data_IF_867944787373
#
_entry.id   IF_867944787373
#
_cell.length_a   1.000
_cell.length_b   1.000
_cell.length_c   1.000
_cell.angle_alpha   90.00
_cell.angle_beta   90.00
_cell.angle_gamma   90.00
#
_symmetry.space_group_name_H-M   'P 1'
#
loop_
_entity.id
_entity.type
_entity.pdbx_description
1 polymer ?
#
# COMPACT_ATOMS: atom_id res chain seq x y z
N UNK A 1 -33.03 13.62 22.44
CA UNK A 1 -34.38 12.87 21.97
C UNK A 1 -35.27 13.22 20.83
N UNK A 2 -34.41 13.99 19.60
CA UNK A 2 -34.83 14.67 18.29
C UNK A 2 -35.36 13.81 17.56
N UNK A 3 -37.10 13.33 17.67
CA UNK A 3 -37.69 12.71 16.86
C UNK A 3 -37.25 13.19 15.07
N UNK A 4 -36.45 12.24 14.37
CA UNK A 4 -36.52 12.09 13.24
C UNK A 4 -37.90 11.78 12.46
N UNK A 5 -38.61 12.64 12.53
CA UNK A 5 -40.40 12.15 12.20
C UNK A 5 -39.74 10.78 11.23
N UNK A 6 -41.03 9.70 11.92
CA UNK A 6 -41.03 8.60 11.29
C UNK A 6 -41.30 8.57 9.69
N UNK A 7 -40.78 9.68 8.44
CA UNK A 7 -41.24 9.81 7.46
C UNK A 7 -40.28 8.67 6.20
N UNK A 8 -38.84 7.73 6.71
CA UNK A 8 -38.49 7.34 5.88
C UNK A 8 -38.22 5.75 6.74
N UNK A 9 -39.05 5.25 7.54
CA UNK A 9 -38.23 4.18 8.54
C UNK A 9 -39.04 2.59 8.09
N UNK A 10 -39.54 2.81 6.82
CA UNK A 10 -39.71 1.52 6.40
C UNK A 10 -39.30 0.80 4.90
N UNK A 11 -38.61 0.69 4.18
CA UNK A 11 -38.24 -0.25 3.25
C UNK A 11 -37.01 0.17 3.10
N UNK A 12 -35.69 0.52 3.18
CA UNK A 12 -34.40 0.34 2.57
C UNK A 12 -33.48 -0.64 2.76
N UNK A 13 -33.87 -1.30 3.53
CA UNK A 13 -33.43 -2.76 3.84
C UNK A 13 -33.21 -3.55 2.42
N UNK A 14 -33.39 -3.07 1.40
CA UNK A 14 -33.60 -3.71 -0.37
C UNK A 14 -33.07 -2.57 -0.99
N UNK A 15 -32.16 -1.42 -1.13
CA UNK A 15 -31.80 -0.32 -1.87
C UNK A 15 -30.70 -1.31 -2.58
N UNK A 16 -29.27 -1.72 -1.78
CA UNK A 16 -28.58 -2.47 -2.34
C UNK A 16 -28.92 -4.20 -3.35
N UNK A 17 -30.27 -4.32 -2.93
CA UNK A 17 -30.62 -5.60 -4.20
C UNK A 17 -31.52 -5.01 -5.28
N UNK A 18 -32.19 -3.97 -4.62
CA UNK A 18 -32.43 -2.95 -6.15
C UNK A 18 -31.79 -2.00 -6.91
N UNK A 19 -30.33 -2.18 -6.70
CA UNK A 19 -29.69 -0.91 -7.40
C UNK A 19 -28.65 -2.40 -8.63
N UNK A 20 -28.65 -4.17 -8.13
CA UNK A 20 -28.04 -4.97 -8.99
C UNK A 20 -28.09 -5.15 -10.71
N UNK A 21 -29.24 -4.34 -10.99
CA UNK A 21 -29.49 -4.25 -12.18
C UNK A 21 -29.27 -2.84 -13.42
N UNK A 22 -28.64 -1.73 -12.56
CA UNK A 22 -28.66 -0.91 -13.55
C UNK A 22 -27.38 -0.52 -14.38
N UNK A 23 -27.83 0.16 -15.56
CA UNK A 23 -26.57 0.07 -16.88
C UNK A 23 -26.64 1.56 -16.99
N UNK A 24 -25.88 2.52 -17.63
CA UNK A 24 -25.42 3.63 -17.53
C UNK A 24 -26.45 4.73 -18.38
N UNK A 25 -27.30 4.19 -19.26
CA UNK A 25 -27.91 5.22 -19.50
C UNK A 25 -29.65 5.33 -18.88
N UNK A 26 -30.19 5.03 -17.74
CA UNK A 26 -31.15 5.39 -17.62
C UNK A 26 -31.77 6.17 -16.50
N UNK A 27 -32.42 7.58 -16.50
CA UNK A 27 -32.54 8.32 -16.04
C UNK A 27 -33.89 7.64 -14.50
N UNK A 28 -33.82 8.77 -13.82
CA UNK A 28 -34.84 8.03 -12.94
C UNK A 28 -35.65 6.55 -12.57
N UNK A 29 -34.56 5.97 -11.61
CA UNK A 29 -34.82 4.39 -11.74
C UNK A 29 -35.04 4.89 -9.77
N UNK A 30 -35.45 5.91 -9.28
CA UNK A 30 -36.05 6.10 -8.12
C UNK A 30 -36.70 7.47 -8.18
N UNK A 31 -37.87 7.03 -7.41
CA UNK A 31 -38.99 8.13 -7.17
C UNK A 31 -39.83 7.90 -5.51
N UNK A 32 -40.34 9.17 -5.12
CA UNK A 32 -41.31 8.66 -4.28
C UNK A 32 -42.81 8.50 -4.09
N UNK A 33 -43.05 7.60 -3.20
CA UNK A 33 -44.52 7.52 -3.18
C UNK A 33 -45.37 8.46 -2.50
N UNK A 34 -46.53 8.57 -2.63
CA UNK A 34 -47.54 9.14 -1.75
C UNK A 34 -47.17 9.71 -0.28
N UNK A 35 -46.26 8.81 0.03
CA UNK A 35 -46.17 8.87 1.57
C UNK A 35 -44.26 9.43 1.79
N UNK A 36 -43.60 9.53 0.28
CA UNK A 36 -42.26 10.02 1.01
C UNK A 36 -41.86 8.99 0.70
N UNK A 37 -41.77 7.62 0.45
CA UNK A 37 -40.95 6.96 0.69
C UNK A 37 -40.41 6.19 -0.97
N UNK A 38 -38.58 6.08 -0.65
CA UNK A 38 -38.32 6.11 -2.09
C UNK A 38 -38.49 4.81 -2.27
N UNK A 39 -38.91 4.89 -3.99
CA UNK A 39 -39.19 3.52 -4.58
C UNK A 39 -38.31 3.31 -5.80
N UNK A 40 -37.85 1.94 -5.71
CA UNK A 40 -37.27 1.49 -7.29
C UNK A 40 -38.11 1.16 -7.93
N UNK A 41 -37.89 1.74 -9.76
CA UNK A 41 -38.55 1.10 -10.55
C UNK A 41 -38.80 -0.61 -10.64
N UNK A 42 -37.94 -1.55 -10.06
CA UNK A 42 -37.54 -2.95 -10.24
C UNK A 42 -38.66 -3.24 -9.26
N UNK A 43 -39.31 -2.42 -8.04
CA UNK A 43 -40.33 -3.05 -7.11
C UNK A 43 -41.68 -2.64 -8.06
N UNK A 44 -41.44 -2.05 -9.20
CA UNK A 44 -42.76 -1.63 -10.16
C UNK A 44 -43.01 -3.26 -10.81
N UNK A 45 -44.90 -3.78 -10.53
CA UNK A 45 -45.29 -5.03 -11.77
C UNK A 45 -46.15 -3.76 -12.56
N UNK A 46 -46.37 -5.02 -13.31
CA UNK A 46 -47.76 -4.96 -14.37
C UNK A 46 -49.08 -4.35 -13.75
N UNK A 47 -48.80 -5.46 -12.31
CA UNK A 47 -50.21 -5.05 -11.28
C UNK A 47 -50.12 -4.36 -10.17
N UNK A 48 -48.90 -3.66 -9.71
CA UNK A 48 -48.77 -2.43 -9.01
C UNK A 48 -48.52 -1.67 -9.02
N UNK A 49 -48.29 -1.14 -10.62
CA UNK A 49 -47.78 0.09 -11.33
C UNK A 49 -49.29 1.31 -11.06
N UNK A 50 -50.67 1.12 -11.14
CA UNK A 50 -51.03 2.11 -10.72
C UNK A 50 -51.83 2.24 -9.06
N UNK A 51 -51.21 1.57 -8.51
CA UNK A 51 -51.38 1.18 -6.86
C UNK A 51 -51.13 2.89 -6.46
N UNK A 52 -49.71 3.50 -6.65
CA UNK A 52 -49.66 4.63 -6.07
C UNK A 52 -49.28 5.84 -7.19
N UNK A 53 -48.79 6.63 -6.82
CA UNK A 53 -48.50 7.67 -7.71
C UNK A 53 -46.80 8.19 -6.86
N UNK A 54 -45.97 8.36 -8.24
CA UNK A 54 -44.95 8.65 -7.98
C UNK A 54 -44.46 10.11 -8.24
N UNK A 55 -43.74 10.47 -7.33
CA UNK A 55 -42.91 11.99 -7.34
C UNK A 55 -41.41 11.84 -7.18
N UNK A 56 -41.22 12.71 -8.52
CA UNK A 56 -39.75 13.18 -8.64
C UNK A 56 -38.97 13.27 -7.74
N UNK A 57 -37.84 12.58 -6.84
CA UNK A 57 -36.90 13.56 -6.14
C UNK A 57 -36.85 14.68 -5.77
N UNK A 58 -36.22 15.16 -7.32
CA UNK A 58 -35.35 16.66 -7.67
C UNK A 58 -37.42 17.77 -7.66
N UNK A 59 -37.44 17.52 -7.88
CA UNK A 59 -38.72 18.63 -8.51
C UNK A 59 -40.22 18.54 -8.23
N UNK A 60 -40.61 17.12 -6.90
CA UNK A 60 -41.64 16.53 -6.93
C UNK A 60 -42.66 16.45 -7.74
N UNK A 61 -42.57 16.97 -9.19
CA UNK A 61 -43.53 16.63 -10.06
C UNK A 61 -43.77 15.37 -10.29
N UNK A 62 -45.24 14.79 -11.10
CA UNK A 62 -45.40 13.38 -11.15
C UNK A 62 -45.07 12.69 -12.38
N UNK A 63 -44.35 11.55 -11.92
CA UNK A 63 -43.67 10.41 -12.49
C UNK A 63 -44.29 9.17 -12.87
N UNK A 64 -44.30 8.87 -14.17
CA UNK A 64 -45.06 7.26 -14.46
C UNK A 64 -43.85 6.54 -14.43
N UNK A 65 -44.31 5.61 -14.41
CA UNK A 65 -43.67 3.67 -14.89
C UNK A 65 -43.18 3.59 -15.92
N UNK A 66 -42.19 3.42 -16.86
CA UNK A 66 -42.36 2.88 -17.98
C UNK A 66 -41.66 1.70 -18.15
N UNK A 67 -42.10 1.14 -19.29
CA UNK A 67 -41.26 -0.03 -20.07
C UNK A 67 -41.22 -1.56 -19.13
N UNK A 68 -42.17 -1.76 -17.91
CA UNK A 68 -42.30 -2.83 -17.01
C UNK A 68 -42.44 -4.05 -17.76
N UNK A 69 -41.89 -4.76 -17.62
CA UNK A 69 -42.08 -6.31 -18.01
C UNK A 69 -41.79 -6.26 -19.74
N UNK A 70 -41.47 -5.28 -20.17
CA UNK A 70 -40.50 -4.72 -21.75
C UNK A 70 -39.51 -6.30 -21.35
N UNK A 71 -39.09 -6.70 -22.55
CA UNK A 71 -38.00 -7.69 -22.90
C UNK A 71 -37.26 -6.27 -23.42
N UNK A 72 -37.20 -5.64 -24.58
CA UNK A 72 -36.91 -4.94 -25.53
C UNK A 72 -35.79 -3.54 -24.67
N UNK A 73 -36.84 -2.90 -23.70
CA UNK A 73 -36.17 -1.81 -23.07
C UNK A 73 -36.32 -1.80 -21.77
N UNK A 74 -35.18 -1.02 -21.04
CA UNK A 74 -35.57 -1.02 -19.24
C UNK A 74 -36.52 -0.15 -18.69
N UNK A 75 -36.80 -0.89 -17.60
CA UNK A 75 -37.88 -0.21 -16.96
C UNK A 75 -37.00 1.24 -16.04
N UNK A 76 -37.93 1.99 -16.33
CA UNK A 76 -37.82 3.53 -15.90
C UNK A 76 -38.85 4.45 -15.67
N UNK A 77 -38.90 5.72 -14.20
CA UNK A 77 -39.53 6.27 -14.37
C UNK A 77 -39.58 7.48 -15.28
N UNK A 78 -40.25 8.28 -15.44
CA UNK A 78 -40.42 9.71 -16.61
C UNK A 78 -41.46 10.64 -16.00
N UNK A 79 -41.35 11.82 -16.49
CA UNK A 79 -42.07 12.97 -15.54
C UNK A 79 -43.74 12.47 -17.38
N UNK A 80 -44.61 12.48 -16.47
CA UNK A 80 -45.87 12.75 -17.14
C UNK A 80 -46.44 13.99 -17.80
N UNK A 81 -45.49 15.27 -16.98
CA UNK A 81 -45.53 16.54 -17.87
C UNK A 81 -44.05 16.95 -18.39
N UNK A 82 -44.17 17.94 -19.28
CA UNK A 82 -42.54 18.63 -20.00
C UNK A 82 -42.33 19.52 -18.94
N UNK A 83 -41.33 19.33 -18.48
CA UNK A 83 -40.85 20.01 -16.88
C UNK A 83 -39.29 20.48 -17.13
N UNK A 84 -38.93 21.55 -16.92
CA UNK A 84 -36.76 21.81 -16.71
C UNK A 84 -37.20 21.30 -15.16
N UNK A 85 -36.91 19.77 -15.02
CA UNK A 85 -35.75 19.26 -14.33
C UNK A 85 -34.62 18.19 -14.40
N UNK A 86 -33.70 19.05 -13.74
CA UNK A 86 -31.99 18.92 -13.84
C UNK A 86 -31.95 17.31 -13.49
N UNK A 87 -31.50 16.34 -14.60
CA UNK A 87 -30.64 15.19 -13.67
C UNK A 87 -29.63 15.13 -12.97
N UNK A 88 -28.90 16.55 -13.18
CA UNK A 88 -28.09 16.79 -11.77
C UNK A 88 -28.89 16.98 -10.56
N UNK A 89 -29.69 17.90 -10.49
CA UNK A 89 -30.55 17.98 -9.17
C UNK A 89 -31.12 16.81 -8.74
N UNK A 90 -31.59 15.72 -9.34
CA UNK A 90 -32.15 14.41 -9.21
C UNK A 90 -31.20 13.67 -8.77
N UNK A 91 -29.76 13.47 -9.08
CA UNK A 91 -28.60 12.59 -9.10
C UNK A 91 -27.89 13.33 -7.76
N UNK A 92 -28.00 14.98 -7.32
CA UNK A 92 -27.37 15.60 -6.01
C UNK A 92 -28.34 14.60 -4.76
N UNK A 93 -29.64 15.14 -5.01
CA UNK A 93 -30.83 14.58 -3.89
C UNK A 93 -30.93 13.14 -3.67
N UNK A 94 -30.59 12.49 -4.79
CA UNK A 94 -30.61 10.83 -4.38
C UNK A 94 -29.66 10.57 -3.22
N UNK A 95 -28.57 11.18 -3.48
CA UNK A 95 -27.33 10.93 -3.09
C UNK A 95 -27.05 11.26 -1.93
N UNK A 96 -27.76 12.57 -1.63
CA UNK A 96 -27.79 13.00 -0.15
C UNK A 96 -28.78 11.86 0.48
N UNK A 97 -29.54 11.32 0.30
CA UNK A 97 -30.60 10.19 0.95
C UNK A 97 -29.86 9.59 1.37
N UNK A 98 -29.10 8.76 -0.32
CA UNK A 98 -28.30 7.16 0.39
C UNK A 98 -27.18 7.39 1.25
N UNK A 99 -26.67 8.61 1.48
CA UNK A 99 -25.55 9.25 2.88
C UNK A 99 -25.97 9.18 3.93
N UNK A 100 -27.44 9.72 3.53
CA UNK A 100 -28.19 9.97 5.49
C UNK A 100 -28.46 8.48 5.79
N UNK A 101 -28.88 7.88 4.74
CA UNK A 101 -29.56 6.35 5.45
C UNK A 101 -28.70 5.50 5.47
N UNK A 102 -27.54 5.64 4.75
CA UNK A 102 -26.50 4.77 5.29
C UNK A 102 -25.61 5.20 6.29
N UNK A 103 -25.65 6.75 6.72
CA UNK A 103 -25.28 7.25 8.16
C UNK A 103 -26.19 6.73 9.15
N UNK A 104 -27.49 6.67 8.99
CA UNK A 104 -27.97 6.62 10.35
C UNK A 104 -28.42 4.83 10.35
N UNK A 105 -28.25 3.86 9.17
CA UNK A 105 -28.68 2.57 9.29
C UNK A 105 -27.86 1.36 8.99
N UNK A 106 -26.81 1.98 8.30
CA UNK A 106 -25.46 0.86 8.66
C UNK A 106 -24.97 0.98 10.46
N UNK A 107 -24.45 -0.35 10.32
CA UNK A 107 -23.46 -0.78 11.74
C UNK A 107 -21.76 0.45 12.17
N UNK A 108 -21.94 0.63 10.70
CA UNK A 108 -20.83 1.60 10.74
C UNK A 108 -20.88 2.64 9.27
N UNK A 109 -19.87 3.82 9.52
CA UNK A 109 -19.22 4.60 8.70
C UNK A 109 -18.26 4.58 8.32
N UNK A 110 -17.68 3.66 7.67
CA UNK A 110 -15.83 4.18 7.53
C UNK A 110 -15.65 4.67 6.04
N UNK A 111 -14.56 5.45 6.38
CA UNK A 111 -13.70 6.17 5.58
C UNK A 111 -12.79 5.89 5.39
N UNK A 112 -11.30 5.88 4.74
CA UNK A 112 -10.45 6.12 4.19
C UNK A 112 -9.78 6.54 3.41
N UNK A 113 -8.75 7.15 4.06
CA UNK A 113 -7.81 8.01 2.65
C UNK A 113 -6.33 7.82 2.95
N UNK A 114 -6.06 8.03 2.03
CA UNK A 114 -4.16 8.11 1.83
C UNK A 114 -3.38 8.50 3.01
N UNK A 115 -2.59 8.04 3.46
CA UNK A 115 -1.69 9.12 4.84
C UNK A 115 0.17 8.90 4.51
N UNK A 116 0.60 9.96 4.50
CA UNK A 116 2.40 9.56 5.13
C UNK A 116 2.13 9.29 6.52
N UNK A 117 3.52 8.51 6.54
CA UNK A 117 3.79 8.45 8.32
C UNK A 117 5.02 8.90 8.02
N UNK A 118 5.68 9.87 8.87
CA UNK A 118 7.60 9.54 9.16
C UNK A 118 7.73 9.69 10.72
N UNK A 119 9.08 8.82 10.96
CA UNK A 119 9.42 8.69 11.90
C UNK A 119 9.90 9.76 12.80
N UNK A 120 9.25 9.78 14.02
CA UNK A 120 10.04 10.70 15.29
C UNK A 120 10.60 10.12 16.34
N UNK A 121 11.41 9.06 16.06
CA UNK A 121 12.59 8.83 16.74
C UNK A 121 13.93 9.47 16.57
N UNK A 122 13.79 10.68 17.82
CA UNK A 122 15.00 10.85 17.73
C UNK A 122 16.07 10.85 18.23
N UNK A 123 16.12 9.65 18.86
CA UNK A 123 17.80 9.02 18.72
C UNK A 123 17.80 8.33 17.89
N UNK A 124 17.26 7.73 16.51
CA UNK A 124 17.85 7.35 15.55
C UNK A 124 18.95 7.76 14.82
N UNK A 125 19.97 7.42 14.98
CA UNK A 125 21.28 7.69 14.26
C UNK A 125 21.10 7.96 12.54
N UNK A 126 20.23 6.65 12.56
CA UNK A 126 19.66 6.79 10.74
C UNK A 126 18.90 7.51 10.53
N UNK A 127 17.97 8.05 11.09
CA UNK A 127 16.86 8.86 10.72
C UNK A 127 17.24 9.69 9.75
N UNK A 128 16.00 9.56 8.84
CA UNK A 128 16.38 10.42 7.27
C UNK A 128 14.84 10.89 6.32
N UNK A 129 15.08 11.61 5.65
CA UNK A 129 13.69 11.96 4.87
C UNK A 129 13.13 10.60 4.64
N UNK A 130 13.86 9.70 4.21
CA UNK A 130 13.23 8.28 3.30
C UNK A 130 12.76 7.56 4.88
N UNK A 131 13.00 7.96 6.16
CA UNK A 131 11.82 7.39 7.26
C UNK A 131 10.60 7.33 7.27
N UNK A 132 10.04 7.27 5.89
CA UNK A 132 8.50 7.51 5.95
C UNK A 132 8.01 6.37 5.14
N UNK A 133 6.43 6.16 5.02
CA UNK A 133 5.66 5.16 4.36
C UNK A 133 4.63 5.91 3.59
N UNK A 134 4.32 6.06 2.29
CA UNK A 134 3.03 6.41 1.71
C UNK A 134 2.53 5.74 0.98
N UNK A 135 2.29 4.40 1.21
CA UNK A 135 0.99 3.61 0.45
C UNK A 135 0.32 3.29 2.12
N UNK A 136 0.43 3.96 3.29
CA UNK A 136 -0.68 3.64 4.10
C UNK A 136 -1.81 4.60 3.99
N UNK A 137 -3.37 3.75 4.24
CA UNK A 137 -4.33 4.52 4.31
C UNK A 137 -4.90 4.53 5.75
N UNK A 138 -5.35 5.70 6.18
CA UNK A 138 -6.17 5.81 7.63
C UNK A 138 -7.52 5.31 7.35
N UNK A 139 -8.11 4.51 8.17
CA UNK A 139 -9.09 3.62 8.13
C UNK A 139 -9.58 4.19 9.50
N UNK A 140 -11.07 5.24 10.02
CA UNK A 140 -11.90 5.61 10.36
C UNK A 140 -13.92 5.44 10.77
N UNK A 141 -13.79 4.80 11.68
CA UNK A 141 -15.61 5.19 12.09
C UNK A 141 -16.19 5.98 12.22
N UNK A 142 -16.59 7.06 11.56
CA UNK A 142 -17.21 8.06 11.80
C UNK A 142 -18.18 8.17 12.84
N UNK A 143 -18.94 6.89 12.63
CA UNK A 143 -20.12 6.34 13.91
C UNK A 143 -19.75 6.85 15.55
N UNK A 144 -18.19 6.54 15.80
CA UNK A 144 -18.03 6.86 17.05
C UNK A 144 -17.72 7.81 17.24
N UNK A 145 -17.68 9.05 16.17
CA UNK A 145 -17.12 10.25 17.13
C UNK A 145 -18.49 11.13 16.66
N UNK A 146 -19.67 10.91 15.73
CA UNK A 146 -20.24 11.75 15.17
C UNK A 146 -21.57 10.50 15.21
N UNK A 147 -23.06 11.41 15.56
CA UNK A 147 -24.46 11.06 15.77
C UNK A 147 -25.17 11.63 15.06
N UNK A 148 -24.97 12.48 14.45
CA UNK A 148 -26.01 13.52 13.70
C UNK A 148 -25.50 13.82 11.94
N UNK A 149 -26.76 13.45 11.23
CA UNK A 149 -26.38 14.08 9.77
C UNK A 149 -27.51 14.73 9.03
N UNK A 150 -27.09 16.40 9.23
CA UNK A 150 -28.20 17.32 8.68
C UNK A 150 -27.77 18.06 7.33
N UNK A 151 -29.20 17.75 6.45
CA UNK A 151 -29.40 18.28 5.51
C UNK A 151 -28.97 19.99 5.41
N UNK A 152 -28.50 20.69 4.29
CA UNK A 152 -28.38 21.80 4.05
C UNK A 152 -28.49 22.83 5.27
N UNK A 153 -27.13 22.48 5.69
CA UNK A 153 -26.79 22.98 6.86
C UNK A 153 -25.95 24.54 6.54
N UNK A 154 -25.96 25.83 7.08
CA UNK A 154 -24.79 26.75 7.07
C UNK A 154 -23.62 26.74 8.62
N UNK A 155 -22.81 26.67 7.80
CA UNK A 155 -21.19 26.79 8.74
C UNK A 155 -20.70 27.90 7.71
N UNK A 156 -19.65 28.79 8.50
CA UNK A 156 -18.70 29.61 8.34
C UNK A 156 -18.99 30.00 7.09
N UNK A 157 -20.12 30.34 7.03
CA UNK A 157 -20.50 30.86 5.31
C UNK A 157 -21.07 30.23 4.68
N UNK A 158 -20.48 29.19 4.45
CA UNK A 158 -20.81 28.43 3.22
C UNK A 158 -22.13 27.06 3.38
N UNK A 159 -22.91 26.54 2.85
CA UNK A 159 -23.96 25.73 3.43
C UNK A 159 -23.33 24.63 2.97
N UNK A 160 -23.64 23.40 3.89
CA UNK A 160 -23.17 21.61 3.48
C UNK A 160 -24.00 21.15 2.71
N UNK A 161 -24.14 20.60 1.91
CA UNK A 161 -25.20 19.30 1.50
C UNK A 161 -25.46 18.34 2.57
N UNK A 162 -24.44 17.98 3.18
CA UNK A 162 -24.49 17.14 4.46
C UNK A 162 -23.45 17.61 5.53
N UNK A 163 -24.06 17.63 6.95
CA UNK A 163 -23.24 18.44 8.04
C UNK A 163 -23.44 16.99 8.92
N UNK A 164 -22.22 16.37 9.61
CA UNK A 164 -21.97 15.56 10.05
C UNK A 164 -21.85 16.40 11.72
N UNK A 165 -22.52 16.01 12.55
CA UNK A 165 -22.08 16.80 14.02
C UNK A 165 -21.75 15.62 15.06
N UNK A 166 -21.60 15.97 16.37
CA UNK A 166 -21.44 15.08 17.46
C UNK A 166 -22.59 15.91 18.49
N UNK A 167 -23.11 15.51 18.94
CA UNK A 167 -24.49 15.96 20.53
C UNK A 167 -23.78 15.69 21.02
N UNK A 168 -22.52 14.54 21.73
CA UNK A 168 -21.86 14.80 22.79
C UNK A 168 -20.45 15.02 22.84
N UNK A 169 -20.07 15.05 21.35
CA UNK A 169 -18.82 15.79 21.24
C UNK A 169 -18.66 17.44 20.94
N UNK A 170 -19.50 18.06 21.26
CA UNK A 170 -19.96 19.10 20.42
C UNK A 170 -18.51 20.49 19.97
N UNK A 171 -17.39 19.62 20.78
CA UNK A 171 -15.92 20.36 20.58
C UNK A 171 -15.32 19.71 19.40
N UNK A 172 -15.86 18.39 19.05
CA UNK A 172 -15.46 17.73 17.21
C UNK A 172 -15.31 18.63 16.49
N UNK A 173 -14.53 18.94 15.74
CA UNK A 173 -14.58 19.47 13.98
C UNK A 173 -16.26 18.68 13.16
N UNK A 174 -16.92 19.61 12.54
CA UNK A 174 -17.75 19.05 11.96
C UNK A 174 -17.15 18.70 10.65
N UNK A 175 -17.70 17.64 9.59
CA UNK A 175 -17.40 17.36 8.83
C UNK A 175 -18.46 17.37 7.43
N UNK A 176 -18.27 18.07 6.64
CA UNK A 176 -19.04 18.50 5.48
C UNK A 176 -19.06 17.10 4.85
N UNK A 177 -20.18 16.52 4.00
CA UNK A 177 -20.55 16.21 2.41
C UNK A 177 -20.75 16.77 1.43
N UNK A 178 -20.56 17.30 0.25
CA UNK A 178 -20.66 17.50 -0.67
C UNK A 178 -20.79 16.79 -1.88
N UNK A 179 -21.99 16.80 -2.72
CA UNK A 179 -22.13 16.06 -3.32
C UNK A 179 -21.88 16.82 -5.04
N UNK A 180 -21.04 16.52 -5.63
CA UNK A 180 -20.57 16.93 -7.17
C UNK A 180 -21.46 16.45 -8.28
N UNK A 181 -21.86 16.63 -9.01
CA UNK A 181 -22.48 16.06 -10.17
C UNK A 181 -21.53 16.93 -11.60
N UNK A 182 -22.18 18.15 -11.60
CA UNK A 182 -21.34 18.90 -12.50
C UNK A 182 -20.02 20.25 -12.27
N UNK A 183 -20.43 20.37 -10.71
CA UNK A 183 -18.95 21.30 -10.49
C UNK A 183 -18.81 20.74 -8.94
N UNK A 184 -17.37 20.80 -8.99
CA UNK A 184 -16.70 20.86 -8.04
C UNK A 184 -16.78 21.83 -6.78
N UNK A 185 -16.67 21.61 -5.57
CA UNK A 185 -16.71 22.38 -4.35
C UNK A 185 -16.02 23.54 -4.51
N UNK A 186 -16.02 24.83 -4.42
CA UNK A 186 -15.91 26.59 -4.56
C UNK A 186 -14.15 26.32 -3.95
N UNK A 187 -13.17 27.25 -4.34
CA UNK A 187 -12.20 26.97 -3.97
C UNK A 187 -11.76 27.48 -2.78
N UNK A 188 -12.89 28.20 -2.67
CA UNK A 188 -13.14 29.42 -1.41
C UNK A 188 -13.17 28.59 0.27
N UNK A 189 -13.76 27.19 -0.35
CA UNK A 189 -15.03 26.23 0.65
C UNK A 189 -14.09 25.35 0.43
N UNK A 190 -13.08 24.67 -0.01
CA UNK A 190 -11.76 24.02 -0.07
C UNK A 190 -10.78 24.03 0.88
N UNK A 191 -10.90 25.89 0.92
CA UNK A 191 -9.56 26.42 1.19
C UNK A 191 -9.74 27.19 2.70
N UNK A 192 -10.83 26.54 2.80
CA UNK A 192 -11.67 27.57 4.64
C UNK A 192 -11.63 26.40 5.80
N UNK A 193 -10.31 25.20 5.33
CA UNK A 193 -10.45 24.44 6.34
C UNK A 193 -10.83 23.88 7.47
N UNK A 194 -12.43 23.67 6.73
CA UNK A 194 -13.22 22.76 7.17
C UNK A 194 -13.04 21.18 6.36
N UNK A 195 -13.20 20.29 7.28
CA UNK A 195 -13.28 18.83 6.81
C UNK A 195 -14.37 18.76 5.87
N UNK A 196 -14.21 18.41 4.80
CA UNK A 196 -15.07 18.17 3.70
C UNK A 196 -14.94 16.95 2.87
N UNK A 197 -15.62 16.27 2.74
CA UNK A 197 -15.45 14.65 1.92
C UNK A 197 -16.16 15.12 0.71
N UNK A 198 -15.60 14.86 -0.27
CA UNK A 198 -16.20 15.43 -1.78
C UNK A 198 -16.49 14.36 -2.52
N UNK A 199 -18.37 13.91 -3.05
CA UNK A 199 -18.12 12.64 -3.62
C UNK A 199 -18.61 13.20 -5.05
N UNK A 200 -17.97 12.84 -6.11
CA UNK A 200 -17.90 12.88 -7.46
C UNK A 200 -18.98 11.86 -8.10
N UNK A 201 -20.63 12.65 -8.41
CA UNK A 201 -21.59 11.32 -8.97
C UNK A 201 -21.80 11.72 -10.69
N UNK A 202 -21.67 10.48 -11.25
CA UNK A 202 -21.96 10.64 -12.81
C UNK A 202 -23.30 10.36 -13.17
N UNK A 203 -23.73 9.57 -12.45
CA UNK A 203 -24.83 8.30 -12.35
C UNK A 203 -25.07 7.37 -11.47
N UNK A 204 -26.20 7.09 -11.34
CA UNK A 204 -27.13 6.17 -10.11
C UNK A 204 -26.11 4.94 -9.96
N UNK A 205 -25.25 4.34 -10.46
CA UNK A 205 -24.16 3.58 -10.44
C UNK A 205 -23.71 4.18 -9.36
N UNK A 206 -22.51 5.37 -9.32
CA UNK A 206 -21.58 5.89 -8.51
C UNK A 206 -22.39 5.75 -7.26
N UNK A 207 -23.81 6.05 -6.98
CA UNK A 207 -24.51 6.41 -5.54
C UNK A 207 -24.69 4.69 -5.57
N UNK A 208 -24.75 3.85 -6.36
CA UNK A 208 -24.90 2.60 -5.70
C UNK A 208 -23.77 2.02 -5.04
N UNK A 209 -22.32 2.04 -5.75
CA UNK A 209 -21.40 1.78 -5.07
C UNK A 209 -20.60 2.68 -3.82
N UNK A 210 -20.96 4.09 -3.63
CA UNK A 210 -21.41 4.76 -2.71
C UNK A 210 -21.91 3.91 -1.71
N UNK A 211 -22.95 3.39 -1.80
CA UNK A 211 -24.05 3.00 -0.61
C UNK A 211 -23.58 1.60 -0.21
N UNK A 212 -23.36 0.52 -1.15
CA UNK A 212 -22.72 -0.30 -0.60
C UNK A 212 -21.14 -0.46 -0.71
N UNK A 213 -20.45 -0.01 -0.65
CA UNK A 213 -19.25 -0.16 -0.24
C UNK A 213 -18.90 0.24 1.19
N UNK A 214 -18.77 -0.93 2.13
CA UNK A 214 -18.21 -1.02 3.36
C UNK A 214 -17.74 0.43 4.11
N UNK A 215 -16.63 0.62 2.97
CA UNK A 215 -15.63 1.92 3.62
C UNK A 215 -15.89 2.72 2.35
N UNK A 216 -15.91 4.09 2.56
CA UNK A 216 -16.06 5.23 1.39
C UNK A 216 -14.19 5.54 1.30
N UNK A 217 -13.79 5.17 -0.12
CA UNK A 217 -12.25 5.12 0.01
C UNK A 217 -11.80 6.33 -0.81
N UNK A 218 -10.97 6.96 -0.50
CA UNK A 218 -10.26 7.95 -1.15
C UNK A 218 -8.77 7.06 -2.03
N UNK A 219 -9.13 6.83 -3.44
CA UNK A 219 -7.80 6.23 -4.20
C UNK A 219 -6.94 7.67 -4.84
N UNK A 220 -6.12 7.20 -4.57
CA UNK A 220 -4.52 7.68 -5.19
C UNK A 220 -4.48 7.72 -7.00
N UNK A 221 -4.32 9.27 -6.84
CA UNK A 221 -4.85 9.81 -8.23
C UNK A 221 -4.15 9.22 -9.31
N UNK A 222 -3.06 8.14 -9.58
CA UNK A 222 -2.51 7.18 -9.88
C UNK A 222 -3.08 5.87 -10.35
N UNK A 223 -4.25 5.23 -8.94
CA UNK A 223 -4.66 4.67 -9.25
C UNK A 223 -5.99 4.72 -10.41
N UNK A 224 -5.93 3.29 -11.68
CA UNK A 224 -6.98 2.97 -12.89
C UNK A 224 -8.10 2.03 -12.27
N UNK A 225 -7.85 1.69 -10.85
CA UNK A 225 -9.04 1.00 -10.93
C UNK A 225 -10.05 1.86 -9.87
N UNK A 226 -10.47 3.42 -9.68
CA UNK A 226 -11.19 3.69 -8.86
C UNK A 226 -12.49 2.84 -9.14
N UNK A 227 -12.94 2.47 -7.83
CA UNK A 227 -14.57 1.64 -7.49
C UNK A 227 -15.41 3.00 -7.46
N UNK A 228 -14.81 4.33 -7.06
CA UNK A 228 -15.64 5.10 -6.53
C UNK A 228 -14.77 6.62 -6.46
N UNK A 229 -15.48 7.96 -6.58
CA UNK A 229 -14.31 9.32 -6.76
C UNK A 229 -14.96 10.38 -5.83
N UNK A 230 -14.14 10.00 -4.66
CA UNK A 230 -14.12 10.83 -3.37
C UNK A 230 -13.18 11.07 -3.20
N UNK A 231 -12.70 12.61 -2.71
CA UNK A 231 -11.60 13.35 -2.10
C UNK A 231 -12.04 14.22 -0.85
N UNK A 232 -11.00 13.67 0.30
CA UNK A 232 -10.73 14.33 1.47
C UNK A 232 -10.59 15.53 1.22
N UNK A 233 -10.92 16.28 1.89
CA UNK A 233 -10.10 17.59 2.12
C UNK A 233 -9.92 18.78 3.27
N UNK A 234 -9.07 19.07 4.16
CA UNK A 234 -8.83 19.32 5.16
C UNK A 234 -8.35 18.34 6.36
N UNK A 235 -8.77 16.95 5.94
CA UNK A 235 -8.08 15.90 6.72
C UNK A 235 -6.51 16.15 6.80
N UNK A 236 -6.60 15.05 8.67
CA UNK A 236 -4.95 15.59 8.15
C UNK A 236 -4.00 13.98 8.12
N UNK A 237 -3.49 14.34 6.37
CA UNK A 237 -2.35 13.48 5.99
C UNK A 237 -1.31 12.99 6.47
N UNK A 238 -0.49 13.64 7.28
CA UNK A 238 0.94 13.49 7.64
C UNK A 238 1.01 13.02 9.55
N UNK A 239 1.17 12.03 9.81
CA UNK A 239 1.13 11.48 10.77
C UNK A 239 2.95 10.91 11.08
N UNK A 240 3.16 11.11 12.70
CA UNK A 240 4.33 11.04 12.90
C UNK A 240 4.35 9.70 14.26
N UNK A 241 5.01 8.72 13.98
CA UNK A 241 5.13 7.40 15.35
C UNK A 241 6.67 6.85 14.87
N UNK A 242 6.92 6.01 16.44
CA UNK A 242 8.15 5.35 15.88
C UNK A 242 7.98 4.19 15.52
N UNK A 243 8.75 4.39 14.25
CA UNK A 243 8.38 3.47 12.98
C UNK A 243 9.43 2.15 13.52
N UNK A 244 9.28 0.78 12.90
CA UNK A 244 10.20 0.11 12.76
C UNK A 244 10.20 0.33 11.37
N UNK A 245 10.84 0.67 10.45
CA UNK A 245 11.47 1.05 9.05
C UNK A 245 12.43 -0.05 8.74
N UNK A 246 12.52 -0.51 7.45
CA UNK A 246 13.30 -1.70 6.72
C UNK A 246 14.66 -0.73 6.29
N UNK A 247 15.36 -1.52 7.38
CA UNK A 247 17.14 -0.98 7.50
C UNK A 247 17.57 -1.81 6.57
N UNK A 248 18.73 -1.26 5.34
CA UNK A 248 19.66 -2.46 4.58
C UNK A 248 20.39 -2.57 5.09
N UNK A 249 20.97 -3.39 5.36
CA UNK A 249 22.61 -3.52 5.95
C UNK A 249 23.06 -4.29 4.74
N UNK A 250 24.44 -3.82 4.43
CA UNK A 250 24.80 -4.29 3.70
C UNK A 250 26.44 -5.13 4.18
N UNK A 251 26.99 -6.49 4.14
CA UNK A 251 28.08 -7.06 4.53
C UNK A 251 28.76 -7.15 3.51
N UNK A 252 30.02 -6.24 3.63
CA UNK A 252 31.07 -6.95 2.83
C UNK A 252 32.37 -7.22 2.91
N UNK A 253 33.20 -7.82 2.74
CA UNK A 253 34.39 -8.54 2.96
C UNK A 253 35.20 -8.30 2.02
N UNK A 254 36.84 -6.98 2.31
CA UNK A 254 37.56 -6.37 1.29
C UNK A 254 37.82 -7.54 0.83
N UNK A 255 38.31 -9.02 1.39
CA UNK A 255 39.49 -9.64 0.86
C UNK A 255 38.79 -10.55 -0.25
N UNK A 256 37.72 -10.57 -0.17
CA UNK A 256 37.24 -11.22 -1.22
C UNK A 256 36.33 -10.69 -2.30
N UNK A 257 36.41 -9.22 -2.53
CA UNK A 257 36.28 -8.55 -3.70
C UNK A 257 34.77 -8.55 -3.99
N UNK A 258 34.14 -9.10 -4.40
CA UNK A 258 33.39 -9.74 -4.81
C UNK A 258 31.54 -10.24 -4.53
N UNK A 259 31.80 -10.66 -2.84
CA UNK A 259 30.63 -10.86 -2.53
C UNK A 259 30.03 -10.10 -1.11
N UNK A 260 29.58 -9.02 -1.58
CA UNK A 260 28.82 -8.48 -0.45
C UNK A 260 27.37 -8.74 -0.84
N UNK A 261 26.91 -9.15 0.57
CA UNK A 261 25.08 -9.62 0.57
C UNK A 261 24.47 -8.51 1.52
N UNK A 262 23.49 -8.34 1.25
CA UNK A 262 22.35 -7.37 1.81
C UNK A 262 21.31 -7.95 2.41
N UNK A 263 21.28 -7.59 3.78
CA UNK A 263 20.05 -8.19 4.78
C UNK A 263 18.98 -7.11 4.90
N UNK A 264 17.86 -7.15 4.81
CA UNK A 264 16.90 -6.12 5.53
C UNK A 264 17.00 -6.48 7.23
N UNK A 265 16.98 -5.44 7.83
CA UNK A 265 17.17 -5.31 9.13
C UNK A 265 15.88 -4.13 9.91
N UNK A 266 15.53 -4.38 10.62
CA UNK A 266 14.49 -3.68 11.41
C UNK A 266 15.37 -1.99 12.05
N UNK A 267 14.52 -1.29 12.78
CA UNK A 267 15.45 -0.19 13.34
C UNK A 267 15.89 -0.49 14.78
N UNK A 268 15.30 -1.36 15.49
CA UNK A 268 16.11 -1.79 17.14
C UNK A 268 16.95 -2.93 16.30
N UNK A 269 17.20 -3.87 15.12
CA UNK A 269 18.59 -4.46 14.89
C UNK A 269 19.77 -3.73 14.38
N UNK A 270 19.40 -2.59 14.09
CA UNK A 270 20.93 -1.84 13.84
C UNK A 270 21.64 -1.47 14.27
N UNK A 271 21.20 -1.26 15.73
CA UNK A 271 22.14 -1.14 16.78
C UNK A 271 23.15 -2.14 17.32
N UNK A 272 22.67 -3.71 17.05
CA UNK A 272 23.38 -4.76 17.04
C UNK A 272 24.68 -4.89 16.07
N UNK A 273 25.36 -4.95 17.08
CA UNK A 273 26.71 -5.38 16.03
C UNK A 273 26.74 -6.67 15.63
N UNK A 274 26.66 -6.97 14.42
CA UNK A 274 26.78 -8.65 14.13
C UNK A 274 28.33 -8.97 14.47
N UNK A 275 28.68 -9.88 14.90
CA UNK A 275 29.92 -10.65 14.83
C UNK A 275 29.99 -11.08 13.69
N UNK A 276 29.88 -10.53 12.33
CA UNK A 276 30.49 -11.17 11.13
C UNK A 276 32.49 -10.99 11.18
N UNK A 277 32.65 -12.19 10.50
CA UNK A 277 33.85 -11.89 10.02
C UNK A 277 34.01 -11.04 8.69
N UNK A 278 33.22 -9.98 8.14
CA UNK A 278 33.31 -9.11 7.62
C UNK A 278 33.75 -7.76 8.01
N UNK A 279 34.40 -7.07 7.06
CA UNK A 279 35.58 -6.13 7.72
C UNK A 279 34.52 -4.90 7.16
N UNK A 280 33.58 -4.83 6.58
CA UNK A 280 32.99 -3.64 6.41
C UNK A 280 31.47 -3.65 6.50
N UNK A 281 30.25 -3.26 7.47
CA UNK A 281 29.19 -3.02 7.81
C UNK A 281 28.45 -1.48 6.75
N UNK A 282 27.45 -1.68 6.03
CA UNK A 282 27.11 -0.37 5.98
C UNK A 282 25.64 -0.35 6.23
N UNK A 283 25.20 0.10 7.21
CA UNK A 283 23.66 0.35 7.32
C UNK A 283 23.24 1.57 6.79
N UNK A 284 22.01 1.16 6.05
CA UNK A 284 21.31 2.96 5.71
C UNK A 284 19.66 2.00 5.52
N UNK A 285 18.66 3.35 5.14
CA UNK A 285 17.45 3.23 5.66
C UNK A 285 17.38 3.30 3.99
N UNK A 286 16.57 2.30 3.40
CA UNK A 286 16.49 2.27 1.98
C UNK A 286 14.71 3.14 2.01
N UNK A 287 14.60 3.53 1.10
CA UNK A 287 12.96 4.03 0.59
C UNK A 287 12.11 3.83 0.40
N UNK A 288 12.31 2.37 -0.13
CA UNK A 288 11.57 1.39 -1.13
C UNK A 288 11.61 0.04 -0.28
N UNK A 289 10.95 -0.86 -0.36
CA UNK A 289 11.40 -1.90 0.01
C UNK A 289 11.70 -2.87 -0.64
N UNK A 290 12.39 -2.13 -1.88
CA UNK A 290 13.53 -2.70 -2.84
C UNK A 290 14.98 -2.58 -2.72
N UNK A 291 15.44 -3.74 -2.01
CA UNK A 291 17.31 -3.88 -1.57
C UNK A 291 17.86 -3.24 -2.54
N UNK A 292 18.18 -1.64 -2.73
CA UNK A 292 19.04 -1.30 -3.65
C UNK A 292 20.45 -1.51 -3.38
N UNK A 293 21.04 -2.70 -4.17
CA UNK A 293 22.49 -2.65 -3.56
C UNK A 293 23.05 -1.99 -4.40
N UNK A 294 22.97 -1.18 -5.62
CA UNK A 294 23.60 0.06 -6.16
C UNK A 294 24.23 0.85 -4.85
N UNK A 295 23.60 1.83 -4.00
CA UNK A 295 24.36 2.38 -3.07
C UNK A 295 25.09 2.23 -2.05
N UNK A 296 25.04 0.65 -1.70
CA UNK A 296 26.27 0.31 -1.15
C UNK A 296 27.52 -0.07 -2.11
N UNK A 297 27.40 -0.77 -2.80
CA UNK A 297 28.21 -0.62 -4.01
C UNK A 297 29.46 0.91 -4.31
N UNK A 298 28.44 1.73 -4.61
CA UNK A 298 28.93 3.25 -4.96
C UNK A 298 29.53 3.70 -4.12
N UNK A 299 29.13 3.57 -2.75
CA UNK A 299 30.03 3.65 -1.16
C UNK A 299 31.21 3.04 -1.37
N UNK A 300 31.21 1.89 -1.66
CA UNK A 300 32.75 1.20 -1.69
C UNK A 300 32.91 1.40 -2.83
N UNK A 301 32.88 2.16 -4.00
CA UNK A 301 33.10 2.23 -5.24
C UNK A 301 34.45 3.84 -4.36
N UNK A 302 33.62 4.45 -4.21
CA UNK A 302 34.22 5.78 -3.71
C UNK A 302 35.23 6.11 -2.58
N UNK A 303 35.14 4.79 -1.82
CA UNK A 303 35.52 5.12 -0.24
C UNK A 303 36.77 4.04 -0.04
N UNK A 304 36.45 2.96 -0.83
CA UNK A 304 37.33 1.62 -0.72
C UNK A 304 37.66 1.32 -2.31
N UNK A 305 37.49 1.94 -3.09
CA UNK A 305 38.66 1.90 -4.82
C UNK A 305 37.75 0.40 -5.75
N UNK A 306 36.98 -0.15 -4.90
CA UNK A 306 36.20 -1.27 -5.96
C UNK A 306 35.67 -1.26 -6.81
N UNK A 307 36.32 -1.54 -7.64
CA UNK A 307 35.48 -1.92 -9.26
C UNK A 307 34.89 -3.38 -10.15
N UNK A 308 33.89 -2.53 -10.33
CA UNK A 308 32.81 -3.71 -10.61
C UNK A 308 31.97 -2.68 -12.11
N UNK A 309 31.64 -4.17 -12.78
CA UNK A 309 31.05 -3.86 -14.11
C UNK A 309 30.15 -3.17 -14.03
N UNK A 310 29.34 -3.34 -13.21
CA UNK A 310 27.87 -2.65 -12.76
C UNK A 310 27.85 -1.29 -12.56
N UNK A 311 29.02 -1.03 -11.60
CA UNK A 311 29.56 0.47 -11.92
C UNK A 311 29.96 1.33 -12.58
N UNK A 312 30.18 0.36 -13.68
CA UNK A 312 31.28 1.00 -15.32
C UNK A 312 30.19 2.09 -16.10
N UNK A 313 30.26 2.81 -16.72
CA UNK A 313 29.41 3.66 -17.32
C UNK A 313 29.08 2.96 -18.56
N UNK A 314 30.26 2.27 -19.07
CA UNK A 314 29.70 1.39 -20.36
C UNK A 314 29.24 0.15 -20.37
N UNK A 315 28.62 -0.22 -18.94
CA UNK A 315 27.67 -1.08 -18.72
C UNK A 315 26.41 -1.09 -19.01
N UNK A 316 25.57 -1.32 -19.57
CA UNK A 316 24.48 -1.04 -19.81
C UNK A 316 23.19 -2.46 -19.45
N UNK A 317 22.20 -2.27 -19.02
CA UNK A 317 21.41 -2.54 -18.65
C UNK A 317 19.79 -2.45 -19.26
N UNK A 318 19.45 -3.20 -20.18
CA UNK A 318 17.82 -2.67 -21.08
C UNK A 318 16.92 -3.65 -19.96
N UNK A 319 15.84 -2.43 -19.53
CA UNK A 319 14.58 -3.55 -19.25
C UNK A 319 14.10 -4.92 -19.82
N UNK A 320 14.56 -4.99 -21.01
CA UNK A 320 14.18 -6.07 -21.82
C UNK A 320 15.01 -7.24 -22.30
N UNK A 321 16.57 -6.63 -21.73
CA UNK A 321 17.21 -8.00 -21.57
C UNK A 321 18.23 -8.89 -20.26
N UNK A 322 17.81 -9.63 -19.93
CA UNK A 322 18.23 -10.38 -18.54
C UNK A 322 19.29 -10.28 -18.34
N UNK A 323 20.52 -9.85 -19.30
CA UNK A 323 22.06 -9.87 -19.35
C UNK A 323 22.44 -8.95 -19.79
N UNK A 324 23.24 -7.99 -18.97
CA UNK A 324 23.71 -6.53 -19.10
C UNK A 324 25.00 -6.42 -19.86
N UNK A 325 24.99 -5.54 -20.99
CA UNK A 325 26.17 -5.82 -21.98
C UNK A 325 27.62 -4.42 -21.66
N UNK A 326 28.09 -4.66 -21.69
CA UNK A 326 29.56 -3.86 -21.94
C UNK A 326 29.22 -3.67 -23.33
N UNK A 327 29.33 -2.14 -23.37
CA UNK A 327 29.09 -1.32 -24.64
C UNK A 327 30.76 -1.12 -25.34
N UNK A 328 31.76 -1.97 -24.60
CA UNK A 328 33.18 -1.84 -25.19
C UNK A 328 33.67 -2.88 -25.43
N UNK A 329 32.47 -4.00 -25.38
CA UNK A 329 32.94 -5.32 -26.26
C UNK A 329 33.09 -5.82 -27.20
N UNK A 330 32.60 -4.96 -28.42
CA UNK A 330 32.99 -5.11 -30.24
C UNK A 330 34.19 -4.49 -30.08
N UNK A 331 34.38 -3.18 -29.37
CA UNK A 331 35.55 -2.48 -30.03
C UNK A 331 36.85 -2.61 -29.23
N UNK A 332 36.84 -3.26 -28.12
CA UNK A 332 38.14 -3.61 -27.39
C UNK A 332 38.40 -4.82 -27.10
N UNK A 333 37.67 -6.13 -27.58
CA UNK A 333 37.38 -7.29 -27.48
C UNK A 333 37.05 -7.80 -26.24
N UNK A 334 36.70 -7.34 -25.84
CA UNK A 334 35.71 -7.39 -24.13
C UNK A 334 34.68 -8.69 -24.08
N UNK A 335 35.10 -9.28 -23.25
CA UNK A 335 33.61 -10.23 -22.90
C UNK A 335 31.98 -9.15 -23.45
N UNK A 336 31.48 -9.67 -24.08
CA UNK A 336 29.70 -9.02 -24.54
C UNK A 336 28.69 -9.01 -22.72
N UNK A 337 29.13 -10.27 -22.34
CA UNK A 337 28.80 -10.02 -20.43
C UNK A 337 29.90 -10.36 -19.62
N UNK A 338 30.49 -9.44 -18.88
CA UNK A 338 31.03 -9.82 -18.48
C UNK A 338 30.86 -9.87 -16.75
N UNK A 339 31.97 -10.58 -16.54
CA UNK A 339 31.32 -11.32 -14.99
C UNK A 339 31.82 -9.61 -14.04
N UNK A 340 31.15 -9.54 -12.85
CA UNK A 340 31.69 -8.71 -12.14
C UNK A 340 33.12 -8.13 -11.67
N UNK A 341 33.75 -8.74 -11.22
CA UNK A 341 35.19 -8.53 -10.95
C UNK A 341 36.36 -8.46 -12.62
N UNK A 342 35.41 -8.47 -13.63
CA UNK A 342 36.42 -8.21 -14.53
C UNK A 342 36.79 -6.63 -14.58
N UNK A 343 36.10 -5.68 -14.16
CA UNK A 343 36.42 -4.55 -13.77
C UNK A 343 37.68 -4.28 -12.93
N UNK A 344 37.84 -4.72 -12.16
CA UNK A 344 39.51 -4.94 -11.98
C UNK A 344 40.48 -5.08 -12.76
N UNK A 345 40.63 -6.10 -13.48
CA UNK A 345 41.28 -5.80 -15.11
C UNK A 345 41.14 -4.78 -15.83
N UNK A 346 40.12 -4.18 -15.81
CA UNK A 346 39.37 -3.73 -17.45
C UNK A 346 40.27 -2.27 -17.29
N UNK A 347 41.34 -2.36 -18.54
CA UNK A 347 42.17 -0.70 -18.35
C UNK A 347 40.80 0.69 -18.79
N UNK A 348 39.95 0.30 -19.12
CA UNK A 348 38.34 1.29 -19.46
C UNK A 348 37.65 0.89 -18.79
N UNK A 349 37.81 0.81 -17.60
CA UNK A 349 36.68 0.70 -16.85
C UNK A 349 36.70 2.48 -16.05
N UNK A 350 35.39 2.75 -16.12
CA UNK A 350 35.17 4.24 -15.61
C UNK A 350 33.81 4.15 -14.73
N UNK A 351 34.17 4.72 -13.73
CA UNK A 351 33.06 5.26 -12.50
C UNK A 351 32.85 6.65 -12.54
N UNK A 352 31.61 6.97 -12.33
CA UNK A 352 31.80 8.04 -12.50
C UNK A 352 31.01 8.80 -11.01
N UNK A 353 32.07 8.63 -10.10
CA UNK A 353 32.57 9.17 -9.06
C UNK A 353 31.59 10.18 -8.36
N UNK A 354 31.56 11.49 -8.77
CA UNK A 354 31.50 12.93 -8.63
C UNK A 354 29.68 12.16 -8.64
N UNK A 355 29.22 11.65 -9.52
CA UNK A 355 28.02 11.40 -9.82
C UNK A 355 27.29 10.51 -8.44
N UNK A 356 28.20 9.73 -8.39
CA UNK A 356 27.95 8.67 -7.14
C UNK A 356 27.94 9.57 -5.65
N UNK A 357 28.87 10.47 -5.38
CA UNK A 357 28.63 11.49 -4.28
C UNK A 357 27.09 12.19 -4.47
N UNK A 358 27.29 12.31 -5.56
CA UNK A 358 25.68 13.48 -4.83
C UNK A 358 24.84 12.69 -4.39
N UNK A 359 24.57 11.23 -5.34
CA UNK A 359 23.70 10.27 -4.68
C UNK A 359 23.73 10.22 -3.77
N UNK A 360 24.96 9.63 -3.31
CA UNK A 360 25.05 9.62 -1.72
C UNK A 360 24.60 10.15 -0.26
N UNK A 361 24.51 11.42 -1.07
CA UNK A 361 23.88 12.92 -0.39
C UNK A 361 22.49 12.70 -0.07
N UNK A 362 21.93 11.85 -0.71
CA UNK A 362 20.47 11.57 -0.12
C UNK A 362 19.94 10.61 1.08
N UNK A 363 21.54 9.59 0.91
CA UNK A 363 21.52 8.47 2.24
C UNK A 363 22.40 9.02 2.98
N UNK A 364 21.89 8.76 4.60
CA UNK A 364 22.64 8.22 5.39
C UNK A 364 22.96 6.96 5.72
N UNK A 365 24.41 7.28 5.50
CA UNK A 365 24.46 5.29 5.80
C UNK A 365 25.49 5.27 6.97
N UNK A 366 25.38 4.32 7.56
CA UNK A 366 26.24 4.12 8.93
C UNK A 366 27.69 2.82 8.65
N UNK A 367 28.42 3.55 8.98
CA UNK A 367 29.64 2.39 8.75
C UNK A 367 30.03 1.72 10.16
N UNK A 368 29.89 0.73 9.94
CA UNK A 368 30.43 -0.35 10.98
C UNK A 368 31.61 -1.34 10.60
N UNK A 369 32.61 -0.99 11.11
CA UNK A 369 33.66 -2.13 11.26
C UNK A 369 33.28 -2.52 12.09
N UNK A 370 33.80 -4.02 11.54
CA UNK A 370 34.06 -5.19 12.14
C UNK A 370 35.35 -5.01 13.16
N UNK A 371 35.29 -5.45 14.25
CA UNK A 371 36.51 -5.56 15.01
C UNK A 371 36.30 -7.30 14.78
N UNK A 372 37.79 -7.57 13.94
CA UNK A 372 38.30 -9.02 13.96
C UNK A 372 38.47 -9.59 15.42
N UNK A 373 36.94 -10.17 15.27
CA UNK A 373 37.13 -11.42 16.53
C UNK A 373 37.29 -13.27 16.06
N UNK A 374 38.79 -13.43 16.11
CA UNK A 374 38.78 -14.36 16.45
C UNK A 374 38.28 -15.51 17.13
N UNK A 375 37.35 -15.44 16.86
CA UNK A 375 36.64 -16.92 18.09
C UNK A 375 37.36 -17.97 17.89
N UNK A 376 37.70 -18.69 18.76
CA UNK A 376 38.82 -20.03 18.54
C UNK A 376 37.67 -21.10 18.63
N UNK A 377 36.27 -20.25 18.39
CA UNK A 377 35.28 -21.41 18.32
C UNK A 377 35.40 -22.07 16.56
N UNK A 378 35.26 -22.97 16.73
CA UNK A 378 34.64 -24.15 14.80
C UNK A 378 33.17 -23.53 14.64
N UNK A 379 33.16 -23.31 12.87
CA UNK A 379 32.44 -22.60 12.56
C UNK A 379 31.16 -24.04 12.18
N UNK A 380 29.68 -23.70 12.56
CA UNK A 380 29.02 -24.58 12.66
C UNK A 380 27.54 -23.87 11.53
N UNK A 381 27.98 -24.40 10.35
CA UNK A 381 27.03 -23.79 9.04
C UNK A 381 25.74 -24.81 9.09
N UNK A 382 24.79 -24.15 9.34
CA UNK A 382 23.14 -25.02 9.22
C UNK A 382 22.46 -24.20 8.13
N UNK A 383 22.07 -25.00 6.99
CA UNK A 383 20.52 -24.14 6.40
C UNK A 383 19.66 -24.65 6.91
N UNK A 384 18.62 -22.93 6.99
CA UNK A 384 17.29 -23.21 7.18
C UNK A 384 16.22 -22.94 6.40
N UNK A 385 15.68 -24.09 5.68
CA UNK A 385 14.94 -24.01 4.39
C UNK A 385 13.41 -24.23 4.32
N UNK A 386 12.30 -23.52 4.33
CA UNK A 386 11.31 -24.04 4.13
C UNK A 386 10.26 -23.26 3.04
N UNK A 387 9.01 -24.51 3.06
CA UNK A 387 7.78 -24.24 1.68
C UNK A 387 7.76 -22.80 1.57
N UNK A 388 7.25 -22.46 0.30
CA UNK A 388 6.77 -20.59 0.41
C UNK A 388 5.51 -20.99 0.80
N UNK A 389 4.43 -21.78 1.79
CA UNK A 389 3.34 -21.71 2.30
C UNK A 389 3.86 -21.42 3.94
N UNK A 390 5.17 -22.28 4.43
CA UNK A 390 5.12 -22.07 5.53
C UNK A 390 5.55 -20.74 6.17
N UNK A 391 4.12 -20.67 6.92
CA UNK A 391 4.11 -19.14 8.30
C UNK A 391 4.12 -19.49 9.46
N UNK A 392 4.32 -21.10 10.26
CA UNK A 392 4.71 -20.84 11.32
C UNK A 392 6.14 -20.42 12.02
N UNK A 393 5.85 -19.34 12.89
CA UNK A 393 7.41 -18.74 13.53
C UNK A 393 7.39 -19.51 14.27
N UNK A 394 6.49 -19.66 15.52
CA UNK A 394 6.35 -20.27 17.01
C UNK A 394 7.26 -21.96 16.78
N UNK A 395 6.97 -22.24 15.61
CA UNK A 395 7.42 -23.58 15.49
C UNK A 395 8.64 -23.79 15.00
N UNK A 396 8.71 -22.84 13.93
CA UNK A 396 10.25 -22.99 13.47
C UNK A 396 11.14 -22.29 14.68
N UNK A 397 10.91 -21.56 15.54
CA UNK A 397 11.45 -20.95 16.63
C UNK A 397 11.48 -22.10 17.59
N UNK A 398 10.91 -22.94 18.00
CA UNK A 398 10.92 -23.96 18.82
C UNK A 398 11.82 -24.90 18.33
N UNK A 399 12.00 -25.55 17.34
CA UNK A 399 12.60 -26.47 16.45
C UNK A 399 14.42 -26.35 16.38
N UNK A 400 14.18 -24.61 15.87
CA UNK A 400 15.71 -24.10 15.43
C UNK A 400 16.30 -24.17 17.17
N UNK A 401 15.83 -23.59 17.67
CA UNK A 401 16.02 -23.17 19.44
C UNK A 401 16.48 -24.44 19.66
N UNK A 402 15.95 -25.39 20.16
CA UNK A 402 15.99 -26.92 20.55
C UNK A 402 17.17 -27.35 20.03
N UNK A 403 17.02 -27.76 18.18
CA UNK A 403 18.59 -27.92 17.81
C UNK A 403 20.08 -27.44 18.19
N UNK A 404 19.89 -25.94 17.70
CA UNK A 404 21.02 -25.61 17.97
C UNK A 404 21.46 -24.91 19.32
N UNK A 405 20.99 -24.79 20.32
CA UNK A 405 21.30 -24.97 21.59
C UNK A 405 22.36 -25.31 22.01
N UNK A 406 22.36 -26.90 21.89
CA UNK A 406 23.28 -27.10 22.36
C UNK A 406 25.24 -26.65 21.20
N UNK A 407 25.07 -26.23 20.13
CA UNK A 407 25.66 -25.67 19.09
C UNK A 407 25.84 -24.58 19.49
N UNK A 408 25.29 -23.79 19.64
CA UNK A 408 25.88 -22.09 20.17
C UNK A 408 26.77 -22.23 21.31
N UNK A 409 26.51 -23.44 22.50
CA UNK A 409 27.44 -23.63 23.40
C UNK A 409 28.92 -23.49 22.79
N UNK A 410 29.13 -24.62 21.87
CA UNK A 410 30.70 -25.25 21.41
C UNK A 410 30.99 -24.84 20.06
N UNK A 411 29.98 -24.28 19.21
CA UNK A 411 30.32 -23.56 17.65
C UNK A 411 29.98 -22.27 17.68
N UNK A 412 30.74 -21.73 16.48
CA UNK A 412 30.38 -20.23 15.97
C UNK A 412 28.93 -20.49 14.87
N UNK A 413 27.75 -20.66 15.34
CA UNK A 413 26.29 -20.85 14.68
C UNK A 413 26.48 -20.07 13.37
N UNK A 414 26.10 -20.50 12.49
CA UNK A 414 26.09 -19.62 11.01
C UNK A 414 24.98 -20.42 10.13
N UNK A 415 24.01 -19.54 9.62
CA UNK A 415 22.65 -19.84 9.67
C UNK A 415 22.55 -19.57 8.00
N UNK A 416 22.97 -20.73 6.94
CA UNK A 416 23.07 -20.73 5.06
C UNK A 416 21.47 -20.27 4.83
N UNK A 417 21.21 -19.47 4.38
CA UNK A 417 19.56 -18.55 3.88
C UNK A 417 19.65 -18.34 2.06
N UNK A 418 18.67 -19.26 1.56
CA UNK A 418 18.55 -19.25 0.23
C UNK A 418 17.53 -17.70 0.09
N UNK A 419 17.14 -17.80 -1.13
CA UNK A 419 16.32 -16.30 -1.86
C UNK A 419 14.61 -16.25 -1.32
N UNK A 420 14.54 -17.51 -0.35
CA UNK A 420 13.13 -17.36 -0.32
C UNK A 420 12.22 -16.75 0.69
N UNK A 421 11.05 -15.86 -0.06
CA UNK A 421 10.78 -14.59 0.98
C UNK A 421 10.31 -14.82 2.13
N UNK A 422 9.38 -15.66 1.92
CA UNK A 422 8.84 -15.69 3.28
C UNK A 422 9.75 -16.24 4.58
N UNK A 423 10.47 -17.44 4.56
CA UNK A 423 11.26 -18.06 5.13
C UNK A 423 12.21 -17.21 5.46
N UNK A 424 12.75 -16.30 4.99
CA UNK A 424 14.04 -15.20 5.17
C UNK A 424 13.25 -14.42 6.33
N UNK A 425 12.16 -13.84 6.51
CA UNK A 425 11.90 -13.39 7.24
C UNK A 425 11.91 -13.71 8.85
N UNK A 426 11.24 -14.98 9.08
CA UNK A 426 11.16 -15.76 9.45
C UNK A 426 12.90 -16.03 10.26
N UNK A 427 13.80 -16.46 9.26
CA UNK A 427 15.15 -16.91 9.90
C UNK A 427 15.71 -15.52 10.04
N UNK A 428 15.58 -14.28 9.91
CA UNK A 428 16.04 -13.28 9.81
C UNK A 428 15.62 -12.72 11.62
N UNK A 429 14.45 -12.57 11.91
CA UNK A 429 13.73 -12.61 13.02
C UNK A 429 14.37 -13.72 14.06
N UNK A 430 14.51 -14.66 14.14
CA UNK A 430 14.85 -15.99 15.00
C UNK A 430 16.55 -15.91 15.19
N UNK A 431 17.27 -15.32 14.05
CA UNK A 431 18.81 -14.99 13.84
C UNK A 431 19.53 -13.72 14.93
N UNK A 432 18.07 -12.82 15.06
CA UNK A 432 18.38 -12.02 15.57
C UNK A 432 18.19 -12.16 16.95
N UNK A 433 16.84 -12.92 17.46
CA UNK A 433 16.63 -13.44 18.98
C UNK A 433 17.71 -14.25 19.61
N UNK A 434 18.28 -14.97 18.59
CA UNK A 434 19.34 -16.71 19.32
C UNK A 434 20.74 -15.43 18.68
N UNK A 435 20.82 -14.11 18.48
CA UNK A 435 22.48 -14.00 18.15
C UNK A 435 23.34 -14.40 17.16
N UNK A 436 22.46 -15.34 16.05
CA UNK A 436 23.24 -15.98 15.13
C UNK A 436 23.88 -15.30 13.61
N UNK A 437 24.70 -15.53 13.52
CA UNK A 437 24.95 -14.68 12.14
C UNK A 437 23.95 -15.66 11.01
N UNK A 438 23.58 -14.92 10.01
CA UNK A 438 22.87 -15.38 8.63
C UNK A 438 23.83 -14.92 7.23
N UNK A 439 24.40 -15.70 7.02
CA UNK A 439 24.89 -15.48 5.05
C UNK A 439 23.83 -16.39 4.16
N UNK A 440 23.75 -15.08 3.56
CA UNK A 440 22.82 -14.94 2.64
C UNK A 440 23.35 -15.69 1.22
N UNK A 441 23.12 -16.65 0.66
CA UNK A 441 23.61 -17.16 -0.82
C UNK A 441 22.41 -16.27 -1.76
N UNK A 442 22.65 -15.67 -2.52
CA UNK A 442 21.89 -15.11 -3.71
C UNK A 442 21.99 -16.25 -4.88
N UNK A 443 21.42 -16.07 -5.80
CA UNK A 443 21.09 -16.75 -7.10
C UNK A 443 21.76 -16.20 -8.18
N UNK A 444 22.67 -16.65 -8.58
CA UNK A 444 23.18 -15.62 -9.56
C UNK A 444 22.97 -15.65 -10.85
N UNK A 445 21.32 -14.96 -10.82
CA UNK A 445 20.56 -15.10 -12.50
C UNK A 445 21.41 -14.89 -13.83
N UNK A 446 22.66 -13.43 -13.12
CA UNK A 446 23.03 -13.24 -14.46
C UNK A 446 24.17 -14.39 -15.37
N UNK A 447 24.66 -15.27 -14.25
CA UNK A 447 25.70 -16.24 -14.67
C UNK A 447 25.04 -17.87 -15.16
N UNK A 448 23.59 -17.97 -14.07
CA UNK A 448 23.50 -19.34 -14.43
C UNK A 448 21.73 -19.24 -14.51
N UNK A 449 20.78 -17.97 -15.66
CA UNK A 449 19.52 -18.55 -15.38
C UNK A 449 18.84 -18.72 -15.04
N UNK A 450 18.19 -19.33 -15.65
CA UNK A 450 16.95 -20.29 -14.76
C UNK A 450 17.31 -21.55 -13.83
N UNK A 451 18.64 -21.68 -14.07
CA UNK A 451 19.66 -22.97 -12.71
C UNK A 451 20.23 -22.23 -12.12
N UNK A 452 20.14 -20.49 -11.80
CA UNK A 452 20.54 -20.01 -10.62
C UNK A 452 19.81 -20.34 -9.30
N UNK A 453 18.99 -20.89 -9.17
CA UNK A 453 18.33 -20.72 -7.65
C UNK A 453 18.82 -22.74 -7.54
N UNK A 454 19.02 -23.73 -8.31
CA UNK A 454 19.72 -25.09 -7.99
C UNK A 454 21.08 -24.52 -7.60
N UNK A 455 21.80 -23.77 -8.51
CA UNK A 455 23.40 -23.31 -8.33
C UNK A 455 23.82 -23.04 -7.16
N UNK A 456 22.31 -22.39 -6.42
CA UNK A 456 22.90 -20.91 -5.49
C UNK A 456 22.64 -22.55 -4.37
N UNK A 457 21.33 -23.15 -4.19
CA UNK A 457 20.97 -24.33 -3.53
C UNK A 457 22.26 -25.15 -3.33
N UNK A 458 22.94 -25.81 -4.58
CA UNK A 458 24.11 -26.96 -4.31
C UNK A 458 25.08 -26.32 -3.34
N UNK A 459 25.56 -24.75 -4.08
CA UNK A 459 26.63 -23.98 -3.26
C UNK A 459 26.53 -24.34 -1.58
N UNK A 460 25.41 -23.96 -1.35
CA UNK A 460 24.88 -23.98 0.26
C UNK A 460 24.87 -25.45 0.76
N UNK A 461 24.50 -26.66 0.29
CA UNK A 461 24.79 -27.85 0.62
C UNK A 461 26.19 -27.74 0.97
N UNK A 462 26.73 -28.01 0.06
CA UNK A 462 28.65 -27.86 0.21
C UNK A 462 29.04 -27.58 0.78
N UNK A 463 28.71 -26.35 1.52
CA UNK A 463 29.09 -25.58 2.83
C UNK A 463 28.61 -25.97 4.19
N UNK A 464 27.73 -26.54 4.08
CA UNK A 464 26.35 -26.81 5.03
C UNK A 464 26.80 -28.07 6.46
N UNK A 465 26.74 -28.16 7.37
CA UNK A 465 27.16 -28.83 8.53
C UNK A 465 25.59 -29.59 8.86
N UNK A 466 24.30 -29.03 8.52
CA UNK A 466 23.05 -29.37 8.89
C UNK A 466 22.27 -28.26 7.50
N UNK A 467 20.97 -29.47 7.44
CA UNK A 467 19.75 -28.86 7.28
C UNK A 467 19.06 -28.77 8.12
N UNK A 468 17.78 -27.94 8.35
CA UNK A 468 16.86 -27.67 8.89
C UNK A 468 15.66 -27.33 8.02
N UNK A 469 14.58 -27.86 7.48
CA UNK A 469 13.54 -28.33 6.37
C UNK A 469 12.16 -27.85 7.12
N UNK A 470 11.43 -27.18 6.70
CA UNK A 470 10.00 -26.83 7.09
C UNK A 470 9.51 -26.80 5.89
N UNK A 471 8.05 -27.63 5.75
CA UNK A 471 6.89 -27.83 5.12
C UNK A 471 5.80 -28.00 6.10
N UNK A 472 4.81 -27.60 5.09
CA UNK A 472 3.48 -27.85 5.62
C UNK A 472 2.90 -29.22 5.31
#
# INVERSE_FOLDING_TARGET
>A
MYAISTKYSNDFSNFAEKCAMANNNIKYQFALDEDGNLISINDITQENRKQHTYKCIACGNELLPRAIGSKARRPHFYHKELVTCSGETYLHKLTKLSIMEKFFFSDKFEIAYPIETSCNNSNCQLRNRHCKEYNNSYTIDLKKYYDTCQEEVAIKGFVADLLLTSSQHPELEPILIEVCVSHSCEPEKRDSGLKIIEMKIKNEEDIRKLYLANCIQEYPSYSMDKAMDVEFIGFKRSFQKPMTTGISRYVFDPQIHVNGYLCPINCSQANIKINSHSLIELNMVSPYQWLRIDIPLKWLAIYNNVRRCDLCKFYYKTDYEFSPICRLSKKYGKPAHPEKNEAERCHSYFANINFFKEELQEYKIEVVKGEVYQSDKEEYKVIIAGSNTFQNYDLLKEKCSSYLSNKLQSHKVIILSGTSYFTKQMINTLAAELNIVVEMNLADWDRYGEAAPDMSNKSMVERADALIAFWD
#
